data_IF_383096624620
#
_entry.id   IF_383096624620
#
_cell.length_a   1.000
_cell.length_b   1.000
_cell.length_c   1.000
_cell.angle_alpha   90.00
_cell.angle_beta   90.00
_cell.angle_gamma   90.00
#
_symmetry.space_group_name_H-M   'P 1'
#
loop_
_entity.id
_entity.type
_entity.pdbx_description
1 polymer ?
#
# COMPACT_ATOMS: atom_id res chain seq x y z
N UNK A 1 -19.32 6.50 -12.62
CA UNK A 1 -18.81 6.63 -13.79
C UNK A 1 -18.23 5.92 -14.47
N UNK A 2 -18.79 4.25 -14.62
CA UNK A 2 -18.12 3.45 -15.36
C UNK A 2 -18.17 3.46 -17.00
N UNK A 3 -18.18 4.86 -17.69
CA UNK A 3 -18.56 4.45 -18.70
C UNK A 3 -17.00 4.98 -19.63
N UNK A 4 -16.73 5.94 -18.91
CA UNK A 4 -15.53 6.40 -19.71
C UNK A 4 -14.38 5.21 -20.07
N UNK A 5 -13.61 4.18 -19.56
CA UNK A 5 -13.21 3.42 -19.56
C UNK A 5 -13.68 2.08 -20.40
N UNK A 6 -15.07 2.18 -20.24
CA UNK A 6 -15.35 0.57 -21.13
C UNK A 6 -15.48 0.69 -22.22
N UNK A 7 -15.28 -0.60 -22.67
CA UNK A 7 -14.70 -0.77 -24.39
C UNK A 7 -13.28 0.10 -25.20
N UNK A 8 -12.88 0.39 -24.18
CA UNK A 8 -11.25 1.06 -24.42
C UNK A 8 -9.94 0.18 -24.11
N UNK A 9 -9.24 0.20 -25.23
CA UNK A 9 -7.80 -0.56 -25.14
C UNK A 9 -7.18 0.23 -23.67
N UNK A 10 -6.55 -0.99 -22.96
CA UNK A 10 -6.14 -0.66 -21.75
C UNK A 10 -4.37 0.34 -22.33
N UNK A 11 -4.01 0.52 -23.58
CA UNK A 11 -3.17 1.58 -23.93
C UNK A 11 -3.50 3.15 -23.84
N UNK A 12 -4.61 3.27 -23.75
CA UNK A 12 -5.44 4.72 -23.59
C UNK A 12 -4.93 5.04 -22.73
N UNK A 13 -4.66 4.33 -21.58
CA UNK A 13 -4.41 4.89 -20.05
C UNK A 13 -2.77 4.29 -19.36
N UNK A 14 -2.27 3.64 -20.56
CA UNK A 14 -0.41 3.83 -20.12
C UNK A 14 0.35 4.97 -20.94
N UNK A 15 1.25 5.25 -20.60
CA UNK A 15 2.31 5.93 -21.41
C UNK A 15 2.55 5.26 -22.41
N UNK A 16 2.76 6.00 -23.70
CA UNK A 16 3.19 5.55 -25.06
C UNK A 16 4.40 4.33 -24.75
N UNK A 17 5.59 4.61 -23.96
CA UNK A 17 6.80 3.75 -23.67
C UNK A 17 6.46 2.63 -23.14
N UNK A 18 5.55 2.54 -22.54
CA UNK A 18 4.70 1.23 -21.81
C UNK A 18 4.12 0.54 -22.64
N UNK A 19 3.51 1.57 -23.87
CA UNK A 19 2.41 0.74 -25.07
C UNK A 19 3.52 0.11 -25.86
N UNK A 20 4.40 0.62 -25.90
CA UNK A 20 5.17 0.58 -27.37
C UNK A 20 6.16 -0.79 -26.80
N UNK A 21 6.81 -1.26 -25.45
CA UNK A 21 7.22 -2.01 -24.88
C UNK A 21 6.56 -3.00 -24.59
N UNK A 22 4.87 -3.19 -24.55
CA UNK A 22 3.87 -4.08 -24.48
C UNK A 22 3.65 -4.41 -26.07
N UNK A 23 3.88 -3.43 -26.66
CA UNK A 23 3.22 -3.99 -28.26
C UNK A 23 4.76 -4.91 -29.01
N UNK A 24 5.52 -4.79 -28.18
CA UNK A 24 6.66 -5.66 -28.82
C UNK A 24 6.73 -6.82 -28.13
N UNK A 25 6.55 -7.06 -26.55
CA UNK A 25 6.51 -8.52 -26.32
C UNK A 25 5.37 -8.89 -26.19
N UNK A 26 4.22 -8.61 -26.78
CA UNK A 26 2.85 -9.49 -26.89
C UNK A 26 2.86 -10.27 -27.57
N UNK A 27 2.60 -11.75 -27.93
CA UNK A 27 2.31 -12.58 -28.63
C UNK A 27 0.42 -12.96 -28.81
N UNK A 28 -0.05 -12.86 -29.80
CA UNK A 28 -1.20 -13.62 -29.48
C UNK A 28 -1.59 -15.25 -30.14
N UNK A 29 -0.82 -15.91 -29.19
CA UNK A 29 -0.92 -17.54 -29.37
C UNK A 29 -1.54 -18.01 -28.12
N UNK A 30 -2.18 -18.76 -27.80
CA UNK A 30 -2.12 -19.97 -26.96
C UNK A 30 -0.74 -19.88 -25.87
N UNK A 31 0.42 -20.28 -26.66
CA UNK A 31 1.11 -20.52 -25.29
C UNK A 31 2.09 -19.50 -25.04
N UNK A 32 2.01 -18.42 -26.53
CA UNK A 32 2.69 -16.99 -26.26
C UNK A 32 2.67 -15.86 -25.40
N UNK A 33 4.41 -14.87 -25.01
CA UNK A 33 4.00 -14.24 -24.01
C UNK A 33 3.00 -13.05 -23.97
N UNK A 34 1.99 -12.88 -22.22
CA UNK A 34 0.75 -12.55 -22.44
C UNK A 34 0.88 -11.13 -21.77
N UNK A 35 -0.39 -10.38 -21.55
CA UNK A 35 -0.27 -9.38 -20.43
C UNK A 35 0.23 -9.75 -19.12
N UNK A 36 -0.20 -10.77 -18.45
CA UNK A 36 0.54 -11.25 -16.97
C UNK A 36 1.86 -11.31 -17.11
N UNK A 37 2.88 -12.05 -18.51
CA UNK A 37 4.20 -12.03 -18.40
C UNK A 37 4.68 -10.73 -18.27
N UNK A 38 3.95 -9.85 -19.42
CA UNK A 38 4.90 -8.56 -19.44
C UNK A 38 4.78 -7.92 -17.84
N UNK A 39 3.48 -7.40 -17.30
CA UNK A 39 3.03 -6.79 -16.74
C UNK A 39 3.83 -6.99 -15.22
N UNK A 40 3.66 -8.17 -14.66
CA UNK A 40 4.07 -8.91 -13.62
C UNK A 40 5.78 -8.70 -13.61
N UNK A 41 6.37 -8.49 -14.63
CA UNK A 41 8.26 -8.46 -14.75
C UNK A 41 8.39 -6.57 -14.80
N UNK A 42 7.06 -5.46 -14.42
CA UNK A 42 7.39 -4.23 -14.69
C UNK A 42 7.36 -3.35 -13.32
N UNK A 43 8.29 -2.83 -12.59
CA UNK A 43 9.09 -2.52 -12.00
C UNK A 43 8.11 -1.00 -11.80
N UNK A 44 7.80 -0.35 -12.83
CA UNK A 44 7.57 1.18 -13.00
C UNK A 44 6.24 1.17 -13.48
N UNK A 45 5.12 0.53 -13.68
CA UNK A 45 3.77 0.37 -14.52
C UNK A 45 3.21 2.31 -14.03
N UNK A 46 2.82 2.77 -15.10
CA UNK A 46 2.65 3.67 -14.99
C UNK A 46 1.58 4.34 -15.73
N UNK A 47 0.47 4.71 -15.01
CA UNK A 47 -0.99 5.37 -15.60
C UNK A 47 -1.13 6.93 -16.04
N UNK A 48 -1.92 7.21 -17.37
CA UNK A 48 -2.37 8.00 -17.34
C UNK A 48 -3.86 8.56 -16.81
N UNK A 49 -3.69 9.54 -15.28
CA UNK A 49 -4.58 9.94 -14.63
C UNK A 49 -5.73 10.77 -15.54
N UNK A 50 -6.91 11.15 -15.31
CA UNK A 50 -7.79 11.85 -16.28
C UNK A 50 -7.21 13.57 -16.01
N UNK A 51 -6.37 14.14 -15.09
CA UNK A 51 -6.27 15.16 -15.55
C UNK A 51 -4.34 15.50 -16.29
N UNK A 52 -4.57 13.73 -17.25
CA UNK A 52 -3.21 13.83 -17.79
C UNK A 52 -1.95 14.08 -17.03
N UNK A 53 -1.79 13.77 -15.69
CA UNK A 53 -0.70 13.48 -15.00
C UNK A 53 -0.68 11.54 -14.62
N UNK A 54 0.96 11.43 -14.50
CA UNK A 54 1.55 10.27 -14.37
C UNK A 54 1.22 9.44 -13.03
N UNK A 55 0.46 8.81 -13.07
CA UNK A 55 0.06 8.06 -11.49
C UNK A 55 1.14 6.41 -11.92
N UNK A 56 1.96 6.71 -10.84
CA UNK A 56 2.86 5.37 -10.62
C UNK A 56 1.90 4.36 -9.57
N UNK A 57 2.05 2.86 -10.10
CA UNK A 57 1.40 2.18 -9.10
C UNK A 57 2.01 0.77 -9.63
N UNK A 58 1.45 0.22 -8.89
CA UNK A 58 1.96 -1.88 -8.68
C UNK A 58 0.70 -2.19 -9.02
N UNK A 59 1.05 -3.20 -9.83
CA UNK A 59 -0.52 -3.99 -10.36
C UNK A 59 0.06 -5.47 -9.99
N UNK A 60 -1.33 -6.15 -9.33
CA UNK A 60 -1.35 -7.27 -9.53
C UNK A 60 -2.25 -8.10 -10.46
N UNK A 61 -2.09 -8.96 -11.83
CA UNK A 61 -2.76 -9.45 -12.76
C UNK A 61 -3.05 -10.61 -12.57
N UNK A 62 -4.43 -11.37 -12.78
CA UNK A 62 -5.30 -12.66 -12.89
C UNK A 62 -5.54 -12.74 -14.03
N UNK A 63 -5.21 -13.58 -14.34
CA UNK A 63 -5.65 -14.35 -15.60
C UNK A 63 -6.99 -15.11 -15.10
N UNK A 64 -8.25 -15.01 -15.89
CA UNK A 64 -9.36 -15.15 -15.15
C UNK A 64 -9.68 -16.62 -16.24
N UNK A 65 -10.28 -17.40 -15.42
CA UNK A 65 -11.17 -18.83 -16.49
C UNK A 65 -12.40 -18.40 -17.35
N UNK A 66 -11.96 -18.59 -18.44
CA UNK A 66 -13.05 -18.28 -19.66
C UNK A 66 -13.14 -19.80 -20.08
N UNK A 67 -15.05 -19.97 -20.36
CA UNK A 67 -15.40 -21.31 -21.20
C UNK A 67 -14.97 -20.73 -22.73
N UNK A 68 -14.42 -20.20 -23.31
CA UNK A 68 -14.34 -19.87 -24.37
C UNK A 68 -12.39 -19.89 -24.74
N UNK A 69 -12.11 -20.62 -25.58
CA UNK A 69 -10.62 -21.64 -25.77
C UNK A 69 -9.75 -20.27 -26.33
N UNK A 70 -10.25 -19.30 -26.80
CA UNK A 70 -9.89 -18.61 -27.32
C UNK A 70 -9.88 -16.24 -27.57
N UNK A 71 -10.29 -16.47 -25.67
CA UNK A 71 -10.33 -15.19 -25.23
C UNK A 71 -9.60 -15.17 -23.89
N UNK A 72 -8.62 -14.62 -23.82
CA UNK A 72 -7.56 -15.04 -22.16
C UNK A 72 -8.23 -13.17 -21.26
N UNK A 73 -9.08 -13.45 -20.69
CA UNK A 73 -9.90 -12.18 -20.17
C UNK A 73 -8.62 -12.20 -18.83
N UNK A 74 -8.27 -10.91 -18.48
CA UNK A 74 -7.43 -10.81 -17.27
C UNK A 74 -8.27 -9.85 -16.08
N UNK A 75 -8.16 -9.58 -14.82
CA UNK A 75 -8.59 -8.95 -13.71
C UNK A 75 -6.96 -8.08 -13.52
N UNK A 76 -7.42 -6.93 -12.88
CA UNK A 76 -6.52 -6.06 -12.65
C UNK A 76 -6.34 -5.28 -11.55
N UNK A 77 -5.50 -5.38 -10.07
CA UNK A 77 -5.73 -4.86 -8.88
C UNK A 77 -4.48 -4.34 -8.95
N UNK A 78 -5.03 -2.41 -8.98
CA UNK A 78 -3.82 -1.84 -9.21
C UNK A 78 -3.88 -0.84 -7.57
N UNK A 79 -2.69 -0.36 -7.42
CA UNK A 79 -2.62 -0.09 -6.57
C UNK A 79 -1.31 1.20 -6.61
N UNK A 80 -2.26 2.71 -6.29
CA UNK A 80 -1.84 4.12 -6.70
C UNK A 80 -0.13 3.93 -5.27
N UNK A 81 0.85 4.54 -5.78
CA UNK A 81 2.48 4.44 -4.95
C UNK A 81 2.82 5.70 -5.01
N UNK A 82 2.38 6.61 -5.67
CA UNK A 82 2.83 8.40 -5.63
C UNK A 82 2.86 8.82 -4.07
N UNK A 83 2.10 8.30 -3.45
CA UNK A 83 2.83 8.91 -1.94
C UNK A 83 3.79 8.14 -1.33
N UNK A 84 3.83 6.90 -1.42
CA UNK A 84 5.04 6.58 -0.43
C UNK A 84 6.16 6.49 -1.26
N UNK A 85 5.93 6.64 -2.65
CA UNK A 85 7.58 7.29 -3.27
C UNK A 85 7.98 8.84 -3.08
N UNK A 86 7.00 9.28 -2.97
CA UNK A 86 7.00 10.92 -2.61
C UNK A 86 8.11 11.06 -0.93
N UNK A 87 7.34 10.43 -0.12
CA UNK A 87 7.92 9.71 1.05
C UNK A 87 9.13 9.51 1.77
N UNK A 88 9.35 8.65 0.32
CA UNK A 88 10.75 7.90 0.35
C UNK A 88 11.84 8.94 -0.21
N UNK A 89 11.50 10.11 -1.15
CA UNK A 89 12.43 10.17 -1.51
C UNK A 89 12.26 11.79 -0.09
N UNK A 90 11.56 12.03 0.25
CA UNK A 90 11.10 13.58 1.35
C UNK A 90 12.08 12.62 2.59
N UNK A 91 11.90 11.66 2.69
CA UNK A 91 13.26 10.96 4.26
C UNK A 91 14.48 11.27 3.63
N UNK A 92 14.53 10.67 2.47
CA UNK A 92 16.05 10.46 2.01
C UNK A 92 16.47 12.33 2.11
N UNK A 93 15.87 12.92 1.55
CA UNK A 93 15.98 14.32 1.91
C UNK A 93 16.16 15.21 2.90
N UNK A 94 15.87 14.65 4.41
CA UNK A 94 16.10 15.51 5.61
C UNK A 94 16.86 14.62 6.20
N UNK A 95 17.43 13.68 6.08
CA UNK A 95 18.18 12.72 7.14
C UNK A 95 18.70 11.55 6.60
N UNK A 96 19.97 11.60 5.85
CA UNK A 96 20.52 10.97 5.19
C UNK A 96 20.93 9.53 6.07
N UNK A 97 20.80 9.94 7.55
CA UNK A 97 21.43 8.61 8.71
C UNK A 97 20.38 8.50 9.41
N UNK A 98 18.57 8.53 9.01
CA UNK A 98 17.67 8.29 10.27
C UNK A 98 18.00 6.69 10.83
N UNK A 99 18.78 5.95 11.63
CA UNK A 99 18.65 4.73 12.20
C UNK A 99 17.12 4.87 13.08
N UNK A 100 16.45 3.82 12.36
CA UNK A 100 15.26 3.39 13.45
C UNK A 100 15.81 2.37 14.05
N UNK A 101 15.68 2.04 15.47
CA UNK A 101 15.66 1.29 16.24
C UNK A 101 14.23 0.69 16.55
N UNK A 102 14.24 -0.97 16.44
CA UNK A 102 12.82 -2.04 16.54
C UNK A 102 13.03 -2.07 17.88
N UNK A 103 11.73 -2.39 18.24
CA UNK A 103 10.92 -3.02 19.47
C UNK A 103 11.71 -4.41 19.21
N UNK A 104 12.65 -4.66 20.51
CA UNK A 104 13.06 -6.53 20.67
C UNK A 104 11.80 -7.38 20.64
N UNK A 105 10.44 -7.56 21.27
CA UNK A 105 9.92 -8.12 21.06
C UNK A 105 8.62 -8.82 19.58
N UNK A 106 8.74 -6.97 18.97
CA UNK A 106 7.18 -6.89 18.45
C UNK A 106 7.86 -6.57 16.82
N UNK A 107 9.09 -6.46 16.79
CA UNK A 107 10.13 -5.83 15.02
C UNK A 107 8.80 -5.20 14.86
N UNK A 108 8.89 -4.26 15.23
CA UNK A 108 7.96 -2.70 14.69
C UNK A 108 8.75 -1.63 15.33
N UNK A 109 9.15 -0.23 15.16
CA UNK A 109 9.46 0.66 15.39
C UNK A 109 9.40 0.58 16.89
N UNK A 110 10.50 0.67 17.79
CA UNK A 110 10.30 0.93 19.09
C UNK A 110 9.40 2.62 19.11
N UNK A 111 9.60 3.39 20.56
CA UNK A 111 9.13 4.51 20.94
C UNK A 111 9.67 5.52 20.36
N UNK A 112 10.97 5.71 20.60
CA UNK A 112 11.46 7.14 20.26
C UNK A 112 11.54 6.83 18.44
N UNK A 113 11.90 5.73 17.90
CA UNK A 113 11.98 5.53 16.62
C UNK A 113 10.47 5.92 15.86
N UNK A 114 9.40 5.74 16.25
CA UNK A 114 7.77 5.81 16.49
C UNK A 114 7.62 7.21 16.08
N UNK A 115 8.23 7.97 17.30
CA UNK A 115 7.81 9.69 17.77
C UNK A 115 8.33 10.59 16.67
N UNK A 116 9.87 9.84 16.04
CA UNK A 116 10.43 10.50 15.44
C UNK A 116 9.96 9.98 13.59
N UNK A 117 9.54 9.21 13.07
CA UNK A 117 9.05 8.79 12.50
C UNK A 117 7.07 9.68 12.15
N UNK A 118 7.03 9.87 13.07
CA UNK A 118 5.32 10.86 13.54
C UNK A 118 6.02 12.34 12.87
N UNK A 119 6.90 12.80 13.16
CA UNK A 119 7.61 14.17 13.15
C UNK A 119 7.78 14.61 11.41
N UNK A 120 8.40 12.93 11.10
CA UNK A 120 8.52 13.12 9.53
C UNK A 120 7.24 13.29 8.78
N UNK A 121 6.61 12.42 9.28
CA UNK A 121 5.48 12.14 8.33
C UNK A 121 4.75 13.25 8.32
N UNK A 122 4.32 14.28 9.64
CA UNK A 122 3.94 15.35 9.93
C UNK A 122 4.36 16.74 8.94
N UNK A 123 5.65 16.89 9.01
CA UNK A 123 6.26 17.93 8.24
C UNK A 123 5.91 17.44 6.34
N UNK A 124 6.05 15.75 6.30
CA UNK A 124 6.11 15.29 4.93
C UNK A 124 4.55 15.96 4.19
N UNK A 125 3.33 15.53 5.11
CA UNK A 125 2.24 15.69 4.77
C UNK A 125 1.85 17.31 4.66
N UNK A 126 2.41 18.41 6.09
CA UNK A 126 2.59 19.56 5.56
C UNK A 126 3.13 20.39 4.28
N UNK A 127 4.03 19.95 4.07
CA UNK A 127 5.14 20.14 2.74
C UNK A 127 4.23 19.93 1.48
N UNK A 128 3.99 18.61 1.03
CA UNK A 128 2.76 18.14 0.11
C UNK A 128 1.70 18.50 -0.19
N UNK A 129 1.01 19.08 1.13
CA UNK A 129 -0.63 19.13 1.28
C UNK A 129 -1.17 17.95 1.06
N UNK A 130 -0.76 16.43 1.52
CA UNK A 130 -1.45 15.66 1.81
C UNK A 130 -2.21 15.35 2.90
N UNK A 131 -3.08 14.32 2.86
CA UNK A 131 -3.85 13.84 4.68
C UNK A 131 -2.97 12.20 4.70
N UNK A 132 -3.92 12.23 5.71
CA UNK A 132 -3.19 10.82 6.35
C UNK A 132 -4.49 10.94 7.54
N UNK A 133 -4.49 9.51 8.20
CA UNK A 133 -5.50 9.28 9.69
C UNK A 133 -4.19 8.20 10.26
N UNK A 134 -4.46 8.96 11.60
CA UNK A 134 -3.45 8.43 12.60
C UNK A 134 -4.66 7.68 13.87
N UNK A 135 -4.50 6.40 13.41
CA UNK A 135 -4.92 5.41 14.26
C UNK A 135 -4.10 5.10 15.38
N UNK A 136 -4.29 4.78 16.94
CA UNK A 136 -3.74 4.32 18.32
C UNK A 136 -4.46 3.31 18.46
N UNK A 137 -4.16 2.01 18.87
CA UNK A 137 -4.79 0.89 19.17
C UNK A 137 -3.98 0.15 20.71
N UNK A 138 -5.16 0.97 21.60
CA UNK A 138 -4.65 0.33 23.45
C UNK A 138 -4.88 -1.25 23.33
N UNK A 139 -4.20 -2.14 23.76
CA UNK A 139 -4.53 -3.20 24.30
C UNK A 139 -4.72 -3.49 26.21
N UNK A 140 -5.77 -3.42 26.53
CA UNK A 140 -6.17 -3.76 27.68
C UNK A 140 -5.66 -4.86 28.35
N UNK A 141 -4.90 -4.89 29.27
CA UNK A 141 -4.43 -5.71 29.76
C UNK A 141 -5.57 -6.84 30.49
N UNK A 142 -5.77 -8.21 30.30
CA UNK A 142 -6.40 -9.10 31.20
C UNK A 142 -6.37 -9.10 32.63
N UNK A 143 -6.99 -9.46 33.35
CA UNK A 143 -6.70 -9.18 34.81
C UNK A 143 -5.43 -10.25 35.23
N UNK A 144 -5.38 -11.55 34.55
CA UNK A 144 -4.52 -12.47 34.98
C UNK A 144 -3.56 -12.08 33.72
N UNK A 145 -2.31 -10.88 33.74
CA UNK A 145 -1.44 -10.72 33.16
C UNK A 145 -0.12 -11.02 32.76
N UNK A 146 0.24 -12.62 32.85
CA UNK A 146 1.10 -13.15 32.44
C UNK A 146 1.77 -12.77 31.10
N UNK A 147 1.05 -12.59 29.87
CA UNK A 147 0.74 -12.47 28.26
C UNK A 147 0.41 -11.46 27.49
N UNK A 148 0.62 -10.34 27.79
CA UNK A 148 0.62 -9.20 27.33
C UNK A 148 1.23 -8.71 25.89
N UNK A 149 2.55 -9.13 26.33
CA UNK A 149 3.17 -8.94 25.21
C UNK A 149 3.15 -10.11 24.11
N UNK A 150 2.15 -11.40 24.23
CA UNK A 150 1.89 -12.16 23.18
C UNK A 150 0.65 -11.51 22.49
N UNK A 151 -0.57 -11.18 23.58
CA UNK A 151 -1.70 -10.76 23.01
C UNK A 151 -1.12 -9.67 21.97
N UNK A 152 0.14 -8.55 22.66
CA UNK A 152 0.32 -7.42 21.72
C UNK A 152 1.03 -8.05 20.51
N UNK A 153 1.73 -8.91 20.25
CA UNK A 153 2.61 -9.18 19.25
C UNK A 153 1.48 -9.70 18.25
N UNK A 154 0.16 -10.32 18.76
CA UNK A 154 -0.72 -11.52 18.08
C UNK A 154 -1.36 -10.10 17.07
N UNK A 155 -1.44 -9.13 18.33
CA UNK A 155 -2.40 -7.95 17.22
C UNK A 155 -1.66 -7.07 15.88
N UNK A 156 -0.34 -7.02 16.31
CA UNK A 156 0.50 -6.36 15.78
C UNK A 156 0.52 -7.16 14.18
N UNK A 157 0.70 -8.47 14.59
CA UNK A 157 0.36 -9.33 13.08
C UNK A 157 -0.78 -9.41 12.73
N UNK A 158 -2.16 -9.14 13.30
CA UNK A 158 -3.46 -9.09 12.57
C UNK A 158 -3.17 -8.09 11.87
N UNK A 159 -2.92 -6.72 12.37
CA UNK A 159 -2.54 -5.63 11.60
C UNK A 159 -2.10 -5.29 10.86
N UNK A 160 -0.91 -6.04 10.10
CA UNK A 160 -0.03 -5.77 8.99
C UNK A 160 -1.09 -6.87 8.15
N UNK A 161 -1.35 -7.64 8.02
CA UNK A 161 -2.85 -8.24 7.23
C UNK A 161 -3.56 -7.79 7.42
N UNK A 162 -4.15 -6.31 7.50
CA UNK A 162 -5.53 -5.53 7.54
C UNK A 162 -4.99 -4.40 7.00
N UNK A 163 -4.03 -3.65 7.17
CA UNK A 163 -3.10 -2.18 6.52
C UNK A 163 -2.21 -2.66 5.60
N UNK A 164 -2.07 -1.77 4.78
CA UNK A 164 -1.24 -1.60 3.72
C UNK A 164 0.34 -1.70 4.01
N UNK A 165 1.31 -2.15 3.08
CA UNK A 165 2.71 -2.10 3.10
C UNK A 165 3.20 -1.05 3.42
N UNK A 166 2.93 -0.04 2.99
CA UNK A 166 2.86 1.44 2.88
C UNK A 166 2.89 1.97 4.09
N UNK A 167 1.73 1.85 4.56
CA UNK A 167 0.99 2.32 5.88
C UNK A 167 2.15 1.87 7.41
N UNK A 168 2.16 2.42 8.08
CA UNK A 168 3.08 2.76 9.37
C UNK A 168 2.65 2.51 10.37
N UNK A 169 3.52 1.45 11.17
CA UNK A 169 3.34 0.89 12.45
C UNK A 169 4.29 0.91 13.43
N UNK A 170 4.15 1.58 14.51
CA UNK A 170 5.19 1.69 15.60
C UNK A 170 4.73 1.46 17.24
N UNK A 171 5.82 1.50 18.28
CA UNK A 171 4.92 1.01 19.14
C UNK A 171 5.16 2.53 20.00
N UNK A 172 4.36 2.85 20.64
CA UNK A 172 4.50 4.02 21.68
C UNK A 172 4.30 4.12 23.23
N UNK A 173 4.56 2.91 23.36
CA UNK A 173 4.24 2.48 25.12
C UNK A 173 3.22 1.99 25.43
N UNK A 174 3.02 1.38 27.03
CA UNK A 174 2.53 0.86 27.87
C UNK A 174 1.31 -0.28 26.31
N UNK A 175 1.85 -0.94 25.77
CA UNK A 175 0.96 -1.57 24.94
C UNK A 175 0.02 -1.07 24.10
N UNK A 176 -0.12 0.45 23.66
CA UNK A 176 -0.33 1.20 22.31
C UNK A 176 0.61 1.07 21.23
N UNK A 177 -0.36 0.84 20.37
CA UNK A 177 0.79 0.91 18.71
C UNK A 177 -0.19 1.93 18.13
N UNK A 178 0.67 2.25 16.98
CA UNK A 178 0.17 3.63 16.30
C UNK A 178 -0.53 2.48 15.15
N UNK A 179 -1.01 3.43 13.94
CA UNK A 179 -0.99 2.97 12.56
C UNK A 179 -1.40 4.27 12.14
N UNK A 180 -0.53 4.55 11.19
CA UNK A 180 -0.50 5.77 9.78
C UNK A 180 -1.20 5.72 8.85
N UNK A 181 -1.92 5.35 8.73
CA UNK A 181 -2.88 5.22 7.41
C UNK A 181 -2.60 6.57 6.43
N UNK A 182 -0.98 6.12 5.52
CA UNK A 182 -1.05 7.42 4.00
C UNK A 182 -2.44 7.95 3.17
N UNK A 183 -2.29 8.82 3.02
CA UNK A 183 -3.41 9.10 1.74
C UNK A 183 -4.85 9.05 2.13
N UNK A 184 -4.99 8.51 3.23
CA UNK A 184 -6.60 8.50 4.16
C UNK A 184 -7.39 9.34 4.63
N UNK A 185 -8.08 9.55 3.80
CA UNK A 185 -8.86 11.45 4.54
C UNK A 185 -10.12 10.37 5.97
N UNK A 186 -10.27 10.83 6.73
CA UNK A 186 -11.06 11.27 8.10
C UNK A 186 -12.30 10.40 7.19
N UNK A 187 -12.51 10.27 6.31
CA UNK A 187 -14.20 9.91 6.04
C UNK A 187 -14.17 8.61 5.58
N UNK A 188 -12.56 8.07 4.94
CA UNK A 188 -12.44 6.84 4.38
C UNK A 188 -12.07 6.32 5.96
N UNK A 189 -11.39 6.55 6.59
CA UNK A 189 -10.55 5.83 7.54
C UNK A 189 -11.40 5.28 8.80
N UNK A 190 -13.05 5.46 8.89
CA UNK A 190 -13.91 4.23 9.19
C UNK A 190 -13.74 2.96 9.08
N UNK A 191 -13.57 2.91 7.64
CA UNK A 191 -13.94 1.45 6.91
C UNK A 191 -12.54 0.57 6.90
N UNK A 192 -11.26 1.66 7.17
CA UNK A 192 -9.89 0.67 7.69
C UNK A 192 -9.83 0.84 8.94
N UNK A 193 -10.59 1.54 10.02
CA UNK A 193 -10.17 1.13 11.33
C UNK A 193 -11.71 0.03 11.81
N UNK A 194 -12.38 0.15 11.46
CA UNK A 194 -13.75 -1.11 11.65
C UNK A 194 -13.19 -2.14 11.25
N UNK A 195 -12.61 -2.43 9.90
CA UNK A 195 -12.02 -3.54 9.52
C UNK A 195 -10.74 -4.43 10.74
N UNK A 196 -9.66 -3.73 11.14
CA UNK A 196 -8.84 -3.85 11.97
C UNK A 196 -9.83 -4.12 13.60
N UNK A 197 -10.55 -3.17 13.84
CA UNK A 197 -11.63 -4.06 15.15
C UNK A 197 -12.06 -5.05 14.75
N UNK A 198 -12.83 -5.73 13.77
CA UNK A 198 -13.44 -6.60 13.27
C UNK A 198 -12.18 -7.45 13.03
N UNK A 199 -11.46 -7.34 12.82
CA UNK A 199 -10.17 -8.16 13.06
C UNK A 199 -9.25 -8.88 14.33
N UNK A 200 -9.58 -7.74 15.08
CA UNK A 200 -8.69 -8.49 16.70
C UNK A 200 -10.21 -8.54 17.42
N UNK A 201 -10.83 -8.45 17.46
CA UNK A 201 -11.92 -9.28 18.04
C UNK A 201 -12.70 -9.84 17.55
#
# INVERSE_FOLDING_TARGET
TNSELSNKPLSTILNKNLVEDMNNELEYTNDGTDLFDIISKMNNLTFIGKNNKNITVKAKIFRTANFDRNIINYEFLIRDTTISQKLDIFRKSISNNTIYTMHPVFEIMDESSTIMEIKIILDFLHKYNTRATIAMLSIDPPHNSKNIDILTKNTIDLLHKNIRESDITGYIGEHKIICILLGCKSEDAYSAVSRLHKSIN
#
